data_IF_949992743842
#
_entry.id   IF_949992743842
#
_cell.length_a   1.000
_cell.length_b   1.000
_cell.length_c   1.000
_cell.angle_alpha   90.00
_cell.angle_beta   90.00
_cell.angle_gamma   90.00
#
_symmetry.space_group_name_H-M   'P 1'
#
loop_
_entity.id
_entity.type
_entity.pdbx_description
1 polymer ?
#
# COMPACT_ATOMS: atom_id res chain seq x y z
N UNK A 1 -57.30 -0.92 -49.13
CA UNK A 1 -55.85 -1.00 -50.04
C UNK A 1 -55.72 -0.18 -50.95
N UNK A 2 -55.80 1.07 -50.49
CA UNK A 2 -55.78 2.28 -51.06
C UNK A 2 -54.23 3.25 -50.40
N UNK A 3 -52.91 3.14 -51.28
CA UNK A 3 -52.58 4.15 -50.35
C UNK A 3 -52.66 5.78 -50.99
N UNK A 4 -52.46 6.60 -50.01
CA UNK A 4 -52.92 7.75 -50.04
C UNK A 4 -51.11 8.82 -49.52
N UNK A 5 -50.38 9.11 -50.29
CA UNK A 5 -49.09 9.77 -49.82
C UNK A 5 -50.11 11.09 -49.73
N UNK A 6 -50.07 12.18 -48.41
CA UNK A 6 -49.34 13.28 -48.10
C UNK A 6 -48.78 13.78 -46.87
N UNK A 7 -47.41 14.18 -47.33
CA UNK A 7 -46.93 15.79 -46.73
C UNK A 7 -46.75 16.07 -45.20
N UNK A 8 -45.67 15.93 -44.21
CA UNK A 8 -44.93 17.32 -43.59
C UNK A 8 -45.94 17.54 -42.34
N UNK A 9 -45.32 17.12 -41.27
CA UNK A 9 -45.04 18.39 -40.23
C UNK A 9 -43.73 17.88 -39.69
N UNK A 10 -42.89 19.09 -39.21
CA UNK A 10 -42.31 19.04 -38.43
C UNK A 10 -42.13 18.91 -37.25
N UNK A 11 -41.30 18.26 -36.27
CA UNK A 11 -41.00 18.07 -35.00
C UNK A 11 -40.55 19.36 -34.21
N UNK A 12 -41.56 19.20 -33.20
CA UNK A 12 -41.23 20.04 -32.10
C UNK A 12 -40.67 19.95 -31.43
N UNK A 13 -39.25 20.22 -30.92
CA UNK A 13 -38.43 20.06 -29.81
C UNK A 13 -39.01 20.60 -28.43
N UNK A 14 -39.80 19.38 -27.58
CA UNK A 14 -39.85 20.68 -26.40
C UNK A 14 -38.87 20.45 -25.34
N UNK A 15 -38.55 21.23 -24.31
CA UNK A 15 -37.20 21.84 -23.63
C UNK A 15 -37.86 21.18 -22.83
N UNK A 16 -36.34 20.48 -22.21
CA UNK A 16 -36.31 19.95 -20.25
C UNK A 16 -34.83 20.23 -19.82
N UNK A 17 -35.22 22.21 -19.28
CA UNK A 17 -33.61 21.83 -19.02
C UNK A 17 -33.50 21.08 -17.59
N UNK A 18 -32.70 20.91 -17.46
CA UNK A 18 -32.16 19.89 -16.06
C UNK A 18 -31.05 21.34 -15.72
N UNK A 19 -31.95 21.95 -14.85
CA UNK A 19 -31.23 22.83 -13.75
C UNK A 19 -30.45 21.91 -13.46
N UNK A 20 -29.05 22.01 -13.71
CA UNK A 20 -27.66 21.78 -13.05
C UNK A 20 -27.81 22.36 -11.24
N UNK A 21 -27.89 21.63 -10.33
CA UNK A 21 -27.60 21.70 -9.30
C UNK A 21 -26.49 21.87 -8.62
N UNK A 22 -25.55 23.17 -9.37
CA UNK A 22 -24.34 23.89 -9.03
C UNK A 22 -23.64 24.44 -7.50
N UNK A 23 -23.76 23.27 -6.92
CA UNK A 23 -23.35 23.10 -5.70
C UNK A 23 -22.25 23.88 -5.56
N UNK A 24 -21.49 25.19 -5.14
CA UNK A 24 -20.88 26.36 -4.58
C UNK A 24 -19.83 25.45 -4.39
N UNK A 25 -18.38 24.82 -5.42
CA UNK A 25 -17.36 24.29 -4.97
C UNK A 25 -16.38 25.70 -5.29
N UNK A 26 -15.43 25.17 -4.24
CA UNK A 26 -14.67 26.71 -4.19
C UNK A 26 -13.64 26.02 -5.28
N UNK A 27 -13.43 26.85 -6.24
CA UNK A 27 -12.00 26.49 -7.00
C UNK A 27 -11.09 26.63 -6.17
N UNK A 28 -10.04 25.66 -6.26
CA UNK A 28 -8.57 25.33 -5.89
C UNK A 28 -7.95 25.32 -6.49
N UNK A 29 -6.81 26.10 -6.80
CA UNK A 29 -5.61 25.51 -7.75
C UNK A 29 -4.65 24.18 -7.23
N UNK A 30 -4.82 24.10 -6.02
CA UNK A 30 -3.99 23.32 -5.37
C UNK A 30 -4.00 23.27 -3.89
N UNK A 31 -2.51 22.16 -3.20
CA UNK A 31 -2.16 22.73 -1.65
C UNK A 31 -0.53 23.41 -2.08
N UNK A 32 -0.31 24.37 -1.35
CA UNK A 32 0.84 24.47 -1.21
C UNK A 32 1.75 24.54 0.05
N UNK A 33 2.68 24.45 0.09
CA UNK A 33 3.64 24.35 1.27
C UNK A 33 4.74 24.96 1.64
N UNK A 34 4.08 25.82 3.27
CA UNK A 34 5.19 27.00 3.55
C UNK A 34 5.75 26.39 5.12
N UNK A 35 6.40 26.23 3.99
CA UNK A 35 7.68 25.40 5.90
C UNK A 35 7.08 24.04 6.19
N UNK A 36 6.34 24.06 7.41
CA UNK A 36 5.70 23.08 7.97
C UNK A 36 4.20 23.73 7.88
N UNK A 37 3.34 24.05 7.34
CA UNK A 37 2.55 24.77 7.07
C UNK A 37 1.88 24.44 5.63
N UNK A 38 0.74 23.93 5.91
CA UNK A 38 -0.26 23.58 4.20
C UNK A 38 -1.29 24.85 4.22
N UNK A 39 -1.08 25.26 3.07
CA UNK A 39 -2.39 26.07 2.72
C UNK A 39 -3.20 25.65 1.45
N UNK A 40 -4.27 25.73 1.25
CA UNK A 40 -5.45 25.82 0.12
C UNK A 40 -5.18 27.11 -0.74
N UNK A 41 -4.46 27.12 -1.89
CA UNK A 41 -4.35 28.73 -2.79
C UNK A 41 -5.42 28.84 -3.23
N UNK A 42 -5.99 29.42 -2.61
CA UNK A 42 -7.66 30.45 -2.52
C UNK A 42 -7.30 31.62 -2.18
N UNK A 43 -8.30 32.39 -2.54
CA UNK A 43 -9.02 33.87 -1.88
C UNK A 43 -9.45 33.80 -0.80
N UNK A 44 -9.75 32.75 -0.29
CA UNK A 44 -10.81 32.66 0.75
C UNK A 44 -9.93 32.47 1.99
N UNK A 45 -9.94 32.85 3.03
CA UNK A 45 -9.34 32.65 4.55
C UNK A 45 -9.88 31.63 5.26
N UNK A 46 -8.39 30.57 5.26
CA UNK A 46 -9.25 28.96 5.91
C UNK A 46 -9.75 29.18 7.66
N UNK A 47 -10.91 28.52 7.30
CA UNK A 47 -11.74 28.23 8.93
C UNK A 47 -11.33 27.12 9.69
N UNK A 48 -10.52 26.37 9.42
CA UNK A 48 -10.39 25.21 10.21
C UNK A 48 -8.79 25.33 10.02
N UNK A 49 -7.78 24.84 11.42
CA UNK A 49 -6.75 24.52 11.56
C UNK A 49 -6.36 22.64 11.90
N UNK A 50 -5.82 22.36 11.42
CA UNK A 50 -5.16 20.55 11.35
C UNK A 50 -3.87 20.57 11.70
N UNK A 51 -3.71 20.03 13.01
CA UNK A 51 -2.62 19.92 13.80
C UNK A 51 -2.03 18.13 13.34
N UNK A 52 -1.21 17.98 13.31
CA UNK A 52 -0.85 16.22 12.89
C UNK A 52 0.86 16.21 13.04
N UNK A 53 1.01 15.59 14.40
CA UNK A 53 2.47 16.08 14.87
C UNK A 53 2.84 17.92 14.67
N UNK A 54 3.89 18.38 13.90
CA UNK A 54 4.59 19.24 13.98
C UNK A 54 4.28 20.06 12.47
N UNK A 55 3.58 19.12 11.64
CA UNK A 55 2.55 20.12 10.20
C UNK A 55 1.11 19.90 10.52
N UNK A 56 1.39 21.50 10.32
CA UNK A 56 0.19 22.44 10.05
C UNK A 56 -1.02 22.19 8.56
N UNK A 57 -2.05 21.79 9.11
CA UNK A 57 -3.02 22.41 7.76
C UNK A 57 -4.16 23.53 7.88
N UNK A 58 -3.99 24.46 7.17
CA UNK A 58 -4.80 25.23 7.33
C UNK A 58 -6.37 24.91 5.80
N UNK A 59 -7.13 24.62 6.42
CA UNK A 59 -8.37 24.43 5.32
C UNK A 59 -9.67 25.27 5.59
N UNK A 60 -10.76 24.61 4.96
CA UNK A 60 -11.89 25.32 5.14
C UNK A 60 -12.95 23.64 5.86
N UNK A 61 -13.69 24.30 6.70
CA UNK A 61 -14.71 22.81 7.35
C UNK A 61 -15.42 22.09 6.31
N UNK A 62 -15.86 22.78 5.55
CA UNK A 62 -16.90 22.01 4.59
C UNK A 62 -16.60 21.03 3.24
N UNK A 63 -15.49 21.24 3.33
CA UNK A 63 -14.65 20.04 2.18
C UNK A 63 -14.33 18.89 3.04
N UNK A 64 -14.17 18.99 4.38
CA UNK A 64 -13.68 17.66 5.26
C UNK A 64 -15.05 17.42 5.61
N UNK A 65 -16.15 18.15 6.29
CA UNK A 65 -17.15 17.67 6.66
C UNK A 65 -18.17 16.52 5.80
N UNK A 66 -18.07 17.02 4.63
CA UNK A 66 -19.14 16.26 3.74
C UNK A 66 -18.29 14.89 3.29
N UNK A 67 -17.56 14.84 3.72
CA UNK A 67 -16.15 13.34 3.38
C UNK A 67 -15.76 12.59 4.33
N UNK A 68 -15.75 13.28 5.86
CA UNK A 68 -15.48 12.85 6.85
C UNK A 68 -16.15 12.64 8.16
N UNK A 69 -16.20 12.06 8.37
CA UNK A 69 -17.58 11.64 9.56
C UNK A 69 -16.60 11.91 11.00
N UNK A 70 -15.42 11.19 11.04
CA UNK A 70 -14.49 12.10 12.22
C UNK A 70 -14.19 13.43 12.12
N UNK A 71 -13.75 14.05 11.18
CA UNK A 71 -14.30 15.44 10.88
C UNK A 71 -15.61 15.85 11.12
N UNK A 72 -16.42 15.60 11.00
CA UNK A 72 -17.70 16.30 11.49
C UNK A 72 -18.25 16.21 12.86
N UNK A 73 -17.98 15.09 13.40
CA UNK A 73 -18.02 15.09 15.21
C UNK A 73 -16.99 15.82 15.74
N UNK A 74 -15.69 15.99 15.57
CA UNK A 74 -14.65 17.09 15.87
C UNK A 74 -15.30 18.29 15.15
N UNK A 75 -15.90 18.67 14.29
CA UNK A 75 -15.85 20.72 14.24
C UNK A 75 -16.81 20.56 14.82
N UNK A 76 -17.98 19.55 15.55
CA UNK A 76 -19.17 20.36 16.17
C UNK A 76 -18.54 19.94 17.29
N UNK A 77 -17.85 19.24 18.18
CA UNK A 77 -17.87 19.27 19.31
C UNK A 77 -16.98 21.02 19.56
N UNK A 78 -16.17 20.88 18.49
CA UNK A 78 -15.47 22.37 18.86
C UNK A 78 -16.25 24.19 19.01
N UNK A 79 -17.41 23.58 18.68
CA UNK A 79 -18.57 24.58 18.42
C UNK A 79 -18.52 25.65 20.15
N UNK A 80 -18.27 24.69 20.88
CA UNK A 80 -18.24 25.08 22.41
C UNK A 80 -16.96 25.93 22.93
N UNK A 81 -15.59 25.84 21.85
CA UNK A 81 -14.48 26.47 22.24
C UNK A 81 -14.31 27.54 20.97
N UNK A 82 -13.31 28.91 21.41
CA UNK A 82 -13.03 29.78 20.25
C UNK A 82 -12.30 29.39 19.59
N UNK A 83 -11.71 28.16 19.52
CA UNK A 83 -10.56 27.50 18.80
C UNK A 83 -10.89 26.50 17.99
N UNK A 84 -10.95 26.92 16.75
CA UNK A 84 -11.31 26.47 15.06
C UNK A 84 -9.97 25.56 14.61
N UNK A 85 -9.27 24.48 15.82
CA UNK A 85 -8.36 23.55 15.50
C UNK A 85 -8.38 22.34 16.30
N UNK A 86 -8.15 21.61 15.34
CA UNK A 86 -7.63 19.77 15.62
C UNK A 86 -6.41 19.48 15.84
N UNK A 87 -6.16 18.73 16.87
CA UNK A 87 -5.22 17.87 16.90
C UNK A 87 -5.37 16.13 16.32
N UNK A 88 -4.68 15.86 15.42
CA UNK A 88 -4.79 14.27 15.42
C UNK A 88 -3.58 13.49 15.52
N UNK A 89 -3.28 13.35 16.64
CA UNK A 89 -1.91 13.07 17.09
C UNK A 89 -1.72 11.15 16.87
N UNK A 90 -3.10 10.86 16.42
CA UNK A 90 -2.99 9.05 15.99
C UNK A 90 -2.71 8.83 14.77
N UNK A 91 -3.29 9.81 13.96
CA UNK A 91 -3.16 9.54 12.88
C UNK A 91 -2.63 8.16 12.22
N UNK A 92 -3.20 7.06 11.74
CA UNK A 92 -2.44 6.45 11.10
C UNK A 92 -1.86 6.91 9.23
N UNK A 93 -0.22 6.47 9.20
CA UNK A 93 0.31 7.08 7.62
C UNK A 93 0.62 8.67 8.02
N UNK A 94 0.40 9.24 9.03
CA UNK A 94 0.92 10.45 8.87
C UNK A 94 0.59 12.05 8.11
N UNK A 95 1.16 12.56 8.39
CA UNK A 95 0.85 14.00 7.48
C UNK A 95 0.85 13.78 5.99
N UNK A 96 1.52 12.97 5.92
CA UNK A 96 1.54 12.52 4.23
C UNK A 96 0.20 11.81 4.27
N UNK A 97 -0.23 11.18 4.61
CA UNK A 97 -1.77 10.33 4.62
C UNK A 97 -2.69 11.36 4.84
N UNK A 98 -2.64 11.92 5.69
CA UNK A 98 -3.83 13.45 5.35
C UNK A 98 -3.92 14.19 4.64
N UNK A 99 -2.43 14.70 3.59
CA UNK A 99 -2.50 15.70 2.66
C UNK A 99 -3.58 15.16 1.54
N UNK A 100 -3.15 13.64 1.55
CA UNK A 100 -3.80 13.16 0.39
C UNK A 100 -5.11 12.97 0.83
N UNK A 101 -5.43 12.69 1.54
CA UNK A 101 -7.09 12.23 2.28
C UNK A 101 -7.55 14.28 1.67
N UNK A 102 -7.03 15.03 2.51
CA UNK A 102 -7.75 16.51 2.32
C UNK A 102 -7.75 16.86 0.82
N UNK A 103 -6.85 16.32 0.09
CA UNK A 103 -7.28 16.90 -1.27
C UNK A 103 -7.76 16.19 -1.95
N UNK A 104 -8.15 14.67 -1.83
CA UNK A 104 -9.70 14.09 -1.91
C UNK A 104 -10.69 14.85 -2.12
N UNK A 105 -10.91 15.51 -0.08
CA UNK A 105 -11.44 16.37 -0.18
C UNK A 105 -12.13 17.26 -0.50
N UNK A 106 -11.03 17.95 -1.03
CA UNK A 106 -10.98 19.32 -2.37
C UNK A 106 -11.55 19.00 -3.39
N UNK A 107 -11.58 17.63 -3.65
CA UNK A 107 -11.91 17.40 -5.30
C UNK A 107 -10.63 17.38 -5.80
N UNK A 108 -9.74 17.45 -5.55
CA UNK A 108 -8.60 17.03 -6.23
C UNK A 108 -7.65 15.62 -6.10
N UNK A 109 -7.30 15.51 -7.54
CA UNK A 109 -7.26 13.93 -7.82
C UNK A 109 -5.82 13.85 -7.19
N UNK A 110 -6.20 12.27 -6.82
CA UNK A 110 -4.71 11.73 -5.64
C UNK A 110 -4.42 10.36 -6.08
N UNK A 111 -2.79 10.95 -6.71
CA UNK A 111 -2.56 9.35 -7.37
C UNK A 111 -2.15 8.24 -5.85
N UNK A 112 -3.21 7.09 -6.30
CA UNK A 112 -2.46 5.73 -5.78
C UNK A 112 -1.45 5.18 -6.13
N UNK A 113 -0.21 5.10 -5.16
CA UNK A 113 0.62 4.08 -5.79
C UNK A 113 1.17 3.22 -4.68
N UNK A 114 1.66 1.87 -4.60
CA UNK A 114 1.96 0.83 -4.06
C UNK A 114 2.83 1.41 -2.16
N UNK A 115 3.20 2.66 -2.17
CA UNK A 115 4.20 3.27 -1.49
C UNK A 115 3.04 4.29 -0.74
N UNK A 116 1.77 4.85 -1.15
CA UNK A 116 0.95 5.52 -0.16
C UNK A 116 -0.04 4.95 0.06
N UNK A 117 -0.41 3.60 0.01
CA UNK A 117 -2.11 3.01 -0.05
C UNK A 117 -2.14 2.58 0.86
N UNK A 118 -1.15 1.81 1.97
CA UNK A 118 -1.36 1.02 2.78
C UNK A 118 -1.51 2.56 4.05
N UNK A 119 -1.09 3.37 3.94
CA UNK A 119 -1.24 4.31 4.94
C UNK A 119 -2.32 5.23 4.90
N UNK A 120 -2.77 5.91 3.63
CA UNK A 120 -3.77 5.92 3.22
C UNK A 120 -5.12 5.39 3.10
N UNK A 121 -4.96 4.09 3.17
CA UNK A 121 -6.63 3.41 3.61
C UNK A 121 -6.46 2.75 5.19
N UNK A 122 -5.41 3.21 5.59
CA UNK A 122 -5.58 3.33 7.10
C UNK A 122 -6.52 4.96 7.26
N UNK A 123 -5.38 5.71 7.04
CA UNK A 123 -6.16 7.39 7.60
C UNK A 123 -7.59 7.23 6.81
N UNK A 124 -8.00 6.77 5.98
CA UNK A 124 -9.65 6.90 5.47
C UNK A 124 -10.56 6.23 6.66
N UNK A 125 -9.78 4.94 6.92
CA UNK A 125 -10.35 4.23 8.10
C UNK A 125 -10.94 5.32 9.49
N UNK A 126 -9.50 5.82 9.72
CA UNK A 126 -9.57 6.39 11.02
C UNK A 126 -10.25 7.97 10.67
N UNK A 127 -10.37 8.78 9.50
CA UNK A 127 -11.44 9.78 9.51
C UNK A 127 -12.79 9.36 8.94
N UNK A 128 -12.92 8.05 8.88
CA UNK A 128 -14.13 7.38 8.76
C UNK A 128 -14.68 8.25 7.53
N UNK A 129 -14.14 7.81 5.76
CA UNK A 129 -14.46 8.58 5.19
C UNK A 129 -15.21 7.14 4.15
N UNK A 130 -16.37 6.94 4.56
CA UNK A 130 -17.34 6.11 4.48
C UNK A 130 -18.06 6.93 2.77
N UNK A 131 -19.30 5.20 2.35
CA UNK A 131 -19.37 5.55 1.12
C UNK A 131 -21.26 6.15 1.98
N UNK A 132 -21.30 6.34 3.12
CA UNK A 132 -22.40 6.80 3.55
C UNK A 132 -22.69 7.98 3.71
N UNK A 133 -20.95 9.19 3.40
CA UNK A 133 -21.16 10.10 3.33
C UNK A 133 -21.62 11.02 1.55
N UNK A 134 -20.57 10.02 0.97
CA UNK A 134 -20.49 10.47 -0.80
C UNK A 134 -20.36 8.95 -1.20
N UNK A 135 -20.84 8.55 -2.38
CA UNK A 135 -20.58 7.72 -3.41
C UNK A 135 -19.02 7.81 -3.89
N UNK A 136 -18.46 6.43 -3.90
CA UNK A 136 -17.15 6.35 -4.07
C UNK A 136 -16.02 7.04 -3.29
N UNK A 137 -16.61 7.49 -1.84
CA UNK A 137 -15.19 8.05 -1.00
C UNK A 137 -14.07 7.40 -0.42
N UNK A 138 -13.45 7.80 -0.25
CA UNK A 138 -11.39 7.10 0.37
C UNK A 138 -11.71 5.71 0.24
N UNK A 139 -12.07 5.34 1.28
CA UNK A 139 -12.25 3.49 1.64
C UNK A 139 -12.36 2.77 0.55
N UNK A 140 -13.87 3.32 -0.13
CA UNK A 140 -13.78 2.57 -1.28
C UNK A 140 -12.94 2.39 -2.35
N UNK A 141 -12.14 3.55 -2.76
CA UNK A 141 -11.72 4.15 -3.59
C UNK A 141 -10.12 2.67 -3.13
N UNK A 142 -9.50 3.29 -2.11
CA UNK A 142 -8.61 2.50 -1.47
C UNK A 142 -8.67 1.43 -1.45
N UNK A 143 -9.62 1.18 -1.23
CA UNK A 143 -9.93 -0.40 -1.19
C UNK A 143 -9.72 -1.10 -2.11
N UNK A 144 -10.64 -0.62 -3.34
CA UNK A 144 -10.54 -1.43 -4.56
C UNK A 144 -8.92 -1.25 -5.45
N UNK A 145 -8.10 -0.19 -4.99
CA UNK A 145 -6.64 -0.39 -5.54
C UNK A 145 -5.85 -1.11 -4.72
N UNK A 146 -5.58 -1.41 -3.64
CA UNK A 146 -5.62 -2.31 -2.67
C UNK A 146 -6.15 -4.02 -3.08
N UNK A 147 -7.30 -4.22 -3.68
CA UNK A 147 -7.82 -5.48 -4.12
C UNK A 147 -7.06 -5.62 -5.50
N UNK A 148 -7.11 -5.17 -6.49
CA UNK A 148 -7.58 -5.30 -7.34
C UNK A 148 -5.95 -4.85 -8.50
N UNK A 149 -5.31 -3.85 -8.10
CA UNK A 149 -4.25 -3.21 -8.60
C UNK A 149 -2.82 -4.33 -7.82
N UNK A 150 -2.69 -4.05 -6.19
CA UNK A 150 -1.90 -4.17 -5.09
C UNK A 150 -1.73 -5.67 -5.57
N UNK A 151 -2.89 -6.46 -5.16
CA UNK A 151 -3.02 -8.37 -4.76
C UNK A 151 -2.62 -8.26 -5.85
N UNK A 152 -2.64 -8.22 -7.53
CA UNK A 152 -2.69 -8.67 -8.44
C UNK A 152 -0.97 -8.78 -8.85
N UNK A 153 -0.44 -7.26 -8.38
CA UNK A 153 0.90 -7.95 -8.48
C UNK A 153 2.13 -7.79 -7.63
N UNK A 154 3.48 -8.43 -7.99
CA UNK A 154 3.70 -8.99 -7.06
C UNK A 154 4.73 -8.18 -6.38
N UNK A 155 5.00 -6.88 -7.26
CA UNK A 155 6.17 -5.91 -6.72
C UNK A 155 5.09 -4.93 -5.57
N UNK A 156 4.32 -4.39 -6.00
CA UNK A 156 3.43 -3.84 -5.26
C UNK A 156 3.12 -4.31 -4.14
N UNK A 157 2.50 -5.74 -3.93
CA UNK A 157 2.37 -6.41 -2.69
C UNK A 157 3.35 -6.15 -1.77
N UNK A 158 4.40 -6.67 -2.23
CA UNK A 158 6.10 -6.20 -1.33
C UNK A 158 6.25 -5.31 -1.16
N UNK A 159 5.80 -4.12 -1.74
CA UNK A 159 6.05 -2.56 -1.37
C UNK A 159 5.39 -2.13 -0.49
N UNK A 160 3.64 -2.65 -0.20
CA UNK A 160 2.68 -2.20 0.47
C UNK A 160 2.77 -2.83 1.94
N UNK A 161 3.18 -4.30 1.88
CA UNK A 161 3.81 -4.86 3.00
C UNK A 161 5.24 -4.34 3.52
N UNK A 162 5.75 -4.11 3.66
CA UNK A 162 6.84 -3.04 3.41
C UNK A 162 6.51 -1.69 4.39
N UNK A 163 5.69 -0.90 3.53
CA UNK A 163 5.08 0.40 4.13
C UNK A 163 3.82 -0.03 5.48
N UNK A 164 3.37 -1.28 5.52
CA UNK A 164 3.27 -1.82 6.90
C UNK A 164 3.96 -1.72 7.99
N UNK A 165 5.13 -1.45 8.09
CA UNK A 165 5.99 -1.50 9.03
C UNK A 165 5.71 -0.36 10.35
N UNK A 166 5.13 0.48 10.11
CA UNK A 166 4.77 1.98 11.04
C UNK A 166 3.25 1.86 11.10
N UNK A 167 3.12 1.32 10.93
CA UNK A 167 1.37 1.21 10.41
C UNK A 167 0.34 0.16 11.68
N UNK A 168 0.63 -0.12 12.73
CA UNK A 168 0.26 -0.86 13.56
C UNK A 168 -0.56 0.06 14.68
N UNK A 169 -1.71 -0.51 15.11
CA UNK A 169 -2.36 -1.82 15.15
C UNK A 169 -3.40 -1.61 13.56
N UNK A 170 -3.41 -0.85 12.74
CA UNK A 170 -4.27 -0.34 11.76
C UNK A 170 -3.89 -1.32 10.64
N UNK A 171 -2.84 -1.40 9.62
CA UNK A 171 -2.56 -2.55 8.74
C UNK A 171 -2.99 -4.00 9.05
N UNK A 172 -3.08 -4.21 10.45
CA UNK A 172 -3.36 -5.59 10.78
C UNK A 172 -4.81 -5.59 10.90
N UNK A 173 -5.49 -4.46 11.74
CA UNK A 173 -6.85 -5.29 11.70
C UNK A 173 -7.67 -4.65 10.37
N UNK A 174 -7.20 -4.15 9.62
CA UNK A 174 -7.39 -3.81 8.38
C UNK A 174 -7.51 -4.77 7.08
N UNK A 175 -6.46 -5.96 7.65
CA UNK A 175 -6.01 -7.16 7.28
C UNK A 175 -5.10 -7.10 6.02
N UNK A 176 -4.15 -6.03 5.58
CA UNK A 176 -3.41 -5.49 4.50
C UNK A 176 -2.48 -6.26 4.37
N UNK A 177 -1.56 -6.46 5.73
CA UNK A 177 -0.61 -7.19 5.60
C UNK A 177 -1.06 -9.04 5.46
N UNK A 178 -1.75 -9.47 6.14
CA UNK A 178 -2.69 -10.79 5.79
C UNK A 178 -2.45 -11.01 4.48
N UNK A 179 -3.37 -9.98 3.74
CA UNK A 179 -4.07 -9.92 2.27
C UNK A 179 -2.18 -10.18 1.44
N UNK A 180 -1.56 -9.32 1.80
CA UNK A 180 -0.16 -8.87 0.87
C UNK A 180 0.82 -10.33 0.79
N UNK A 181 0.89 -11.02 2.28
CA UNK A 181 1.49 -11.80 2.31
C UNK A 181 0.76 -12.81 1.94
N UNK A 182 -0.58 -13.46 1.87
CA UNK A 182 -1.35 -14.37 0.88
C UNK A 182 -0.85 -14.36 -0.39
N UNK A 183 -1.04 -13.11 -1.03
CA UNK A 183 -1.02 -12.87 -2.18
C UNK A 183 0.68 -13.08 -2.84
N UNK A 184 1.81 -12.68 -2.28
CA UNK A 184 3.16 -13.27 -2.50
C UNK A 184 3.32 -14.52 -1.85
N UNK A 185 2.74 -15.12 -1.37
CA UNK A 185 3.31 -16.92 -1.35
C UNK A 185 2.20 -17.49 -2.38
N UNK A 186 0.94 -17.27 -2.62
CA UNK A 186 0.08 -17.65 -4.25
C UNK A 186 1.39 -17.63 -5.39
N UNK A 187 1.86 -15.89 -5.41
CA UNK A 187 2.68 -16.00 -6.67
C UNK A 187 4.11 -16.77 -6.52
N UNK A 188 4.54 -16.86 -5.16
CA UNK A 188 5.95 -17.23 -5.11
C UNK A 188 6.01 -19.37 -5.72
N UNK A 189 4.76 -19.93 -4.96
CA UNK A 189 4.18 -20.55 -5.19
C UNK A 189 3.73 -21.51 -6.56
N UNK A 190 3.05 -20.57 -7.50
CA UNK A 190 2.71 -20.67 -8.81
C UNK A 190 3.86 -20.97 -9.56
N UNK A 191 3.49 -22.15 -10.53
CA UNK A 191 3.89 -22.65 -11.34
C UNK A 191 4.75 -21.48 -12.76
N UNK A 192 6.05 -21.04 -12.81
CA UNK A 192 6.50 -20.33 -13.74
C UNK A 192 6.35 -20.47 -14.85
N UNK A 193 5.88 -21.38 -15.20
CA UNK A 193 5.18 -21.78 -16.59
C UNK A 193 4.08 -20.65 -17.86
N UNK A 194 3.05 -20.12 -16.73
CA UNK A 194 2.01 -19.30 -16.82
C UNK A 194 2.30 -18.08 -16.40
N UNK A 195 3.05 -17.32 -16.26
CA UNK A 195 3.40 -16.07 -15.67
C UNK A 195 4.36 -15.08 -16.34
N UNK A 196 3.84 -13.80 -16.92
CA UNK A 196 4.92 -13.38 -17.04
C UNK A 196 5.15 -12.36 -16.17
N UNK A 197 6.73 -12.49 -16.01
CA UNK A 197 7.25 -11.85 -14.78
C UNK A 197 7.60 -10.73 -15.69
N UNK A 198 7.59 -9.41 -14.74
CA UNK A 198 8.93 -8.61 -15.14
C UNK A 198 9.96 -8.53 -14.06
N UNK A 199 10.67 -9.14 -14.42
CA UNK A 199 11.84 -9.52 -13.46
C UNK A 199 12.95 -8.15 -13.77
N UNK A 200 13.26 -7.77 -12.18
CA UNK A 200 14.23 -6.52 -11.89
C UNK A 200 15.37 -7.20 -10.51
N UNK A 201 15.64 -8.58 -11.04
CA UNK A 201 16.70 -9.09 -10.37
C UNK A 201 18.17 -8.83 -11.35
N UNK A 202 18.74 -7.94 -11.09
CA UNK A 202 20.23 -7.52 -11.48
C UNK A 202 21.05 -9.17 -11.00
N UNK A 203 21.83 -9.98 -11.99
CA UNK A 203 22.47 -11.41 -11.29
C UNK A 203 23.52 -10.57 -10.99
N UNK A 204 23.77 -11.37 -9.41
CA UNK A 204 25.58 -11.24 -8.77
C UNK A 204 26.16 -11.76 -10.30
N UNK A 205 27.49 -10.85 -10.29
CA UNK A 205 28.90 -11.53 -11.47
C UNK A 205 29.47 -12.40 -10.66
N UNK A 206 29.30 -13.91 -10.64
CA UNK A 206 30.50 -14.42 -9.44
C UNK A 206 31.64 -14.15 -10.54
N UNK A 207 32.49 -14.23 -9.44
CA UNK A 207 33.67 -13.07 -10.39
C UNK A 207 34.58 -15.14 -10.97
N UNK A 208 35.30 -15.07 -11.64
CA UNK A 208 36.19 -15.81 -12.49
C UNK A 208 36.44 -15.53 -14.00
N UNK A 209 37.08 -14.96 -14.46
CA UNK A 209 38.00 -14.67 -15.56
C UNK A 209 37.43 -14.85 -16.50
N UNK A 210 38.09 -14.00 -17.95
CA UNK A 210 37.71 -13.25 -18.88
C UNK A 210 38.21 -14.41 -20.17
N UNK A 211 37.47 -14.37 -20.98
CA UNK A 211 37.47 -14.94 -22.58
C UNK A 211 36.50 -14.33 -23.55
N UNK A 212 37.04 -13.94 -24.86
CA UNK A 212 35.96 -12.98 -25.94
C UNK A 212 35.23 -13.51 -26.83
N UNK A 213 34.73 -12.57 -27.54
CA UNK A 213 33.96 -12.79 -28.21
C UNK A 213 32.14 -13.10 -28.24
N UNK A 214 31.49 -12.72 -28.12
CA UNK A 214 30.02 -12.36 -29.86
C UNK A 214 29.24 -11.66 -29.01
N UNK A 215 29.40 -10.40 -29.80
CA UNK A 215 27.81 -9.40 -29.91
C UNK A 215 26.83 -9.93 -30.31
N UNK A 216 25.67 -11.42 -29.67
CA UNK A 216 24.46 -10.79 -29.81
C UNK A 216 23.36 -10.45 -28.64
N UNK A 217 22.93 -9.17 -29.17
CA UNK A 217 21.76 -9.13 -28.19
C UNK A 217 20.69 -10.29 -28.68
N UNK A 218 20.85 -10.56 -27.92
CA UNK A 218 19.60 -12.12 -27.71
C UNK A 218 18.16 -11.84 -26.68
N UNK A 219 17.17 -11.42 -27.07
CA UNK A 219 16.41 -11.16 -26.61
C UNK A 219 15.86 -12.10 -25.95
N UNK A 220 15.26 -12.26 -24.43
CA UNK A 220 15.23 -13.58 -23.27
C UNK A 220 14.29 -14.52 -24.30
N UNK A 221 15.03 -15.56 -24.30
CA UNK A 221 14.35 -16.96 -25.17
C UNK A 221 12.96 -17.26 -24.59
N UNK A 222 12.38 -17.73 -24.52
CA UNK A 222 10.62 -18.41 -23.90
C UNK A 222 11.13 -19.28 -23.08
N UNK A 223 11.85 -19.89 -22.75
CA UNK A 223 12.19 -21.23 -22.50
C UNK A 223 13.59 -21.94 -21.30
N UNK A 224 14.18 -20.24 -20.42
CA UNK A 224 14.78 -20.72 -19.67
C UNK A 224 14.05 -20.77 -18.44
N UNK A 225 14.41 -21.94 -17.70
CA UNK A 225 13.55 -22.28 -16.27
C UNK A 225 13.80 -21.20 -15.28
N UNK A 226 12.25 -20.60 -15.25
CA UNK A 226 12.62 -18.99 -13.94
C UNK A 226 13.50 -20.31 -12.37
N UNK A 227 14.73 -19.52 -12.07
CA UNK A 227 15.23 -20.08 -10.91
C UNK A 227 14.31 -20.23 -9.65
N UNK A 228 14.38 -21.49 -8.96
CA UNK A 228 13.06 -21.76 -8.15
C UNK A 228 13.40 -20.76 -6.48
N UNK A 229 14.37 -19.93 -6.88
CA UNK A 229 15.21 -18.94 -5.92
C UNK A 229 14.29 -17.37 -6.09
N UNK A 230 14.16 -17.60 -7.43
CA UNK A 230 13.82 -16.22 -8.26
C UNK A 230 13.10 -15.11 -6.69
N UNK A 231 12.31 -15.07 -5.77
CA UNK A 231 11.98 -14.71 -5.14
C UNK A 231 12.32 -14.39 -3.71
N UNK A 232 13.50 -14.72 -3.48
CA UNK A 232 13.88 -14.32 -2.40
C UNK A 232 14.97 -13.27 -2.00
N UNK A 233 15.62 -12.70 -2.79
CA UNK A 233 16.09 -11.11 -2.81
C UNK A 233 15.02 -10.62 -2.19
N UNK A 234 13.73 -10.18 -3.12
CA UNK A 234 12.64 -9.67 -3.31
C UNK A 234 12.01 -9.49 -1.76
N UNK A 235 11.04 -10.79 -1.22
CA UNK A 235 10.91 -11.25 0.37
C UNK A 235 12.27 -10.53 1.89
N UNK A 236 13.23 -10.82 0.89
CA UNK A 236 14.27 -10.26 1.66
C UNK A 236 14.35 -9.40 2.58
N UNK A 237 14.26 -8.33 1.74
CA UNK A 237 13.91 -7.14 2.03
C UNK A 237 12.95 -6.24 3.44
N UNK A 238 11.92 -7.39 3.63
CA UNK A 238 10.77 -6.53 4.77
C UNK A 238 11.65 -7.32 5.90
N UNK A 239 11.12 -6.53 6.90
CA UNK A 239 11.30 -6.91 8.53
C UNK A 239 10.99 -8.32 8.74
N UNK A 240 11.78 -8.41 9.70
CA UNK A 240 11.72 -10.05 10.31
C UNK A 240 9.99 -10.20 10.86
N UNK A 241 9.14 -9.42 11.02
CA UNK A 241 7.63 -10.24 11.03
C UNK A 241 7.01 -9.98 10.56
N UNK A 242 7.30 -9.35 9.38
CA UNK A 242 6.50 -9.37 7.82
C UNK A 242 7.08 -10.24 7.05
N UNK A 243 8.67 -10.65 6.91
CA UNK A 243 9.20 -11.82 6.36
C UNK A 243 8.47 -13.02 7.18
N UNK A 244 8.14 -13.23 8.35
CA UNK A 244 8.18 -14.58 8.73
C UNK A 244 6.98 -14.74 8.50
N UNK A 245 5.61 -13.92 9.12
CA UNK A 245 4.31 -13.80 7.63
C UNK A 245 4.22 -14.33 6.64
N UNK A 246 5.11 -14.05 5.73
CA UNK A 246 5.45 -14.19 4.49
C UNK A 246 6.08 -15.73 3.95
N UNK A 247 6.86 -16.04 5.30
CA UNK A 247 7.35 -17.27 4.91
C UNK A 247 6.02 -18.70 5.40
N UNK A 248 5.69 -18.14 6.35
CA UNK A 248 4.29 -18.77 6.95
C UNK A 248 3.25 -18.87 5.95
N UNK A 249 2.74 -18.14 5.44
CA UNK A 249 1.62 -18.00 4.46
C UNK A 249 2.27 -18.87 2.85
N UNK A 250 3.34 -18.77 2.81
CA UNK A 250 4.06 -19.83 1.63
C UNK A 250 4.39 -21.58 2.12
N UNK A 251 4.77 -21.73 3.48
CA UNK A 251 4.54 -22.74 4.27
C UNK A 251 3.27 -23.83 4.02
N UNK A 252 2.20 -22.62 4.54
CA UNK A 252 0.79 -22.93 4.47
C UNK A 252 0.22 -23.39 3.22
N UNK A 253 0.95 -22.53 1.66
CA UNK A 253 0.65 -22.83 0.49
C UNK A 253 1.23 -24.30 -0.02
N UNK A 254 1.57 -25.12 0.58
CA UNK A 254 2.76 -26.20 0.81
C UNK A 254 3.78 -26.11 -0.40
N UNK A 255 4.89 -24.87 -0.42
CA UNK A 255 5.97 -24.44 -0.58
C UNK A 255 7.16 -26.00 -0.18
N UNK A 256 8.09 -26.61 -0.97
CA UNK A 256 9.05 -27.36 -0.57
C UNK A 256 9.70 -27.30 0.45
N UNK A 257 9.76 -27.79 1.92
CA UNK A 257 10.65 -27.34 2.92
C UNK A 257 12.20 -27.19 2.62
N UNK A 258 12.40 -27.16 1.76
CA UNK A 258 14.00 -26.96 1.66
C UNK A 258 14.33 -25.58 0.57
N UNK A 259 12.94 -25.48 -0.10
CA UNK A 259 13.22 -23.69 -0.77
C UNK A 259 13.00 -22.96 0.85
N UNK A 260 11.87 -23.41 1.45
CA UNK A 260 11.42 -22.60 2.72
C UNK A 260 12.59 -22.68 3.52
N UNK A 261 13.83 -24.12 3.77
CA UNK A 261 14.66 -23.42 4.37
C UNK A 261 15.93 -22.72 3.60
N UNK A 262 16.07 -22.90 2.68
CA UNK A 262 16.85 -21.92 1.33
C UNK A 262 16.79 -20.31 1.79
N UNK A 263 15.25 -19.87 1.66
CA UNK A 263 15.25 -19.01 2.02
C UNK A 263 15.47 -18.05 3.05
N UNK A 264 14.72 -18.93 4.09
CA UNK A 264 15.77 -18.40 5.66
C UNK A 264 16.80 -18.63 5.91
N UNK A 265 17.45 -19.47 5.34
CA UNK A 265 19.27 -19.23 5.25
C UNK A 265 19.65 -17.80 4.86
N UNK A 266 18.83 -17.37 3.37
CA UNK A 266 19.15 -16.42 2.58
C UNK A 266 18.82 -14.87 3.06
N UNK A 267 18.15 -14.70 3.92
CA UNK A 267 17.39 -13.51 4.66
C UNK A 267 18.24 -14.04 6.11
N UNK A 268 18.53 -14.93 7.04
CA UNK A 268 19.64 -14.83 8.15
C UNK A 268 21.52 -14.45 7.51
N UNK A 269 21.42 -14.73 6.21
CA UNK A 269 22.48 -14.40 5.63
C UNK A 269 23.46 -12.84 5.32
N UNK A 270 21.92 -12.57 4.46
CA UNK A 270 21.29 -11.00 4.83
C UNK A 270 21.59 -9.93 5.61
N UNK A 271 20.74 -10.66 6.83
CA UNK A 271 20.75 -9.67 8.19
C UNK A 271 21.45 -10.08 9.12
N UNK A 272 22.07 -11.32 9.00
CA UNK A 272 23.14 -11.93 10.36
C UNK A 272 24.49 -12.30 9.38
N UNK A 273 25.70 -10.73 9.10
CA UNK A 273 26.31 -12.02 8.62
C UNK A 273 27.81 -12.22 9.24
N UNK A 274 27.33 -12.41 10.61
CA UNK A 274 28.06 -13.15 11.55
C UNK A 274 28.01 -14.42 11.54
N UNK A 275 26.76 -14.86 11.27
CA UNK A 275 26.16 -16.56 11.64
C UNK A 275 26.68 -17.31 10.63
N UNK A 276 26.85 -17.08 9.30
CA UNK A 276 27.66 -18.04 8.39
C UNK A 276 29.18 -18.53 8.15
N UNK A 277 29.90 -17.25 8.82
CA UNK A 277 31.14 -17.63 9.49
C UNK A 277 31.46 -17.55 11.13
N UNK A 278 31.82 -18.58 11.18
CA UNK A 278 33.14 -19.57 12.12
C UNK A 278 32.54 -20.65 12.51
N UNK A 279 33.20 -21.72 12.06
CA UNK A 279 33.26 -22.83 12.14
C UNK A 279 34.56 -23.09 13.36
N UNK A 280 35.14 -21.59 14.14
CA UNK A 280 36.21 -21.63 14.55
C UNK A 280 36.30 -20.72 15.63
N UNK A 281 35.14 -20.26 16.36
CA UNK A 281 36.01 -19.09 17.44
C UNK A 281 34.50 -19.21 18.65
N UNK A 282 35.12 -18.85 19.68
CA UNK A 282 34.94 -19.08 21.26
C UNK A 282 33.82 -17.87 21.08
N UNK A 283 32.68 -18.11 22.40
CA UNK A 283 31.82 -16.77 22.87
C UNK A 283 31.98 -15.95 23.09
N UNK A 284 31.87 -14.78 23.17
CA UNK A 284 31.66 -13.63 24.51
C UNK A 284 30.21 -13.04 24.53
N UNK A 285 29.03 -12.93 25.03
CA UNK A 285 27.85 -12.62 25.38
C UNK A 285 27.77 -11.39 24.92
N UNK A 286 26.68 -11.14 23.97
CA UNK A 286 25.96 -9.69 23.45
C UNK A 286 25.15 -10.01 22.01
N UNK A 287 24.40 -9.12 21.55
CA UNK A 287 23.26 -9.80 20.05
C UNK A 287 22.72 -10.81 20.86
N UNK A 288 23.78 -11.89 20.84
CA UNK A 288 22.70 -13.44 21.04
C UNK A 288 21.64 -13.67 21.56
N UNK A 289 20.88 -13.02 22.07
CA UNK A 289 20.00 -13.25 22.86
C UNK A 289 18.19 -12.71 21.90
N UNK A 290 18.27 -11.22 20.69
CA UNK A 290 17.52 -10.91 19.86
C UNK A 290 17.95 -11.88 18.76
N UNK A 291 19.51 -12.73 18.68
CA UNK A 291 19.46 -13.62 17.23
C UNK A 291 18.88 -15.12 17.69
N UNK A 292 19.16 -15.63 19.15
CA UNK A 292 18.35 -16.70 19.41
C UNK A 292 16.60 -16.61 19.54
N UNK A 293 16.43 -15.45 20.11
CA UNK A 293 14.79 -14.98 19.63
C UNK A 293 14.58 -15.38 18.22
N UNK A 294 15.28 -14.49 17.34
CA UNK A 294 14.68 -14.78 15.74
C UNK A 294 15.18 -15.78 15.26
N UNK A 295 16.35 -16.89 15.73
CA UNK A 295 16.23 -18.09 15.12
C UNK A 295 15.58 -19.09 15.59
N UNK A 296 15.01 -18.94 17.33
CA UNK A 296 13.92 -19.45 17.66
C UNK A 296 12.71 -19.44 17.28
N UNK A 297 12.74 -17.87 17.39
CA UNK A 297 11.14 -17.37 16.72
C UNK A 297 11.20 -18.63 14.79
N UNK A 298 11.97 -18.37 14.09
CA UNK A 298 12.37 -18.96 12.80
C UNK A 298 12.17 -20.41 12.93
N UNK A 299 13.13 -21.41 13.92
CA UNK A 299 12.23 -22.74 14.20
C UNK A 299 11.68 -22.93 14.20
N UNK A 300 10.70 -21.81 15.45
CA UNK A 300 9.31 -22.38 15.80
C UNK A 300 8.24 -22.26 15.03
N UNK A 301 8.30 -21.01 13.97
CA UNK A 301 7.56 -20.75 12.55
C UNK A 301 7.56 -22.15 11.69
N UNK A 302 8.73 -22.57 11.51
CA UNK A 302 9.32 -23.64 10.67
C UNK A 302 8.45 -25.07 11.86
N UNK A 303 8.57 -25.10 12.94
CA UNK A 303 8.30 -26.40 13.57
C UNK A 303 6.82 -26.62 14.43
N UNK A 304 6.29 -25.56 13.88
CA UNK A 304 4.48 -25.45 14.39
C UNK A 304 3.66 -26.63 13.84
N UNK A 305 3.96 -27.87 14.93
CA UNK A 305 3.04 -28.98 15.01
C UNK A 305 3.17 -29.85 13.85
N UNK A 306 3.45 -30.96 13.68
CA UNK A 306 3.43 -32.17 13.24
C UNK A 306 2.88 -32.72 14.33
N UNK A 307 1.38 -32.51 15.08
CA UNK A 307 1.33 -33.30 15.97
C UNK A 307 0.09 -34.28 15.25
N UNK A 308 0.85 -35.90 15.17
CA UNK A 308 -0.17 -36.82 14.86
C UNK A 308 -1.21 -37.06 15.60
N UNK A 309 -2.16 -37.30 14.93
CA UNK A 309 -3.55 -38.40 14.69
C UNK A 309 -4.06 -38.03 13.67
#
# INVERSE_FOLDING_TARGET
MWDSETESVGGQDYGNGVLSTSKPGVKTDGFEQRGQSWHVATDIPSDLLVQIGDVSFHLHKYPLLSRSGKMNRAVYELRDTELNKIALDDLPGGPEAFELAAKFCYGIAVDLTATNISGLRCAAEYLEMTEDLEEGNLIFKTEAFLSYVVLSSWRDSIVVLKSCEKLSPWAENLQIVRRCSESIAWKACANPKGIRWQYTGKHPRSVSSPKWNEMKESSPSRNTPVPPDWWFEDVSILRIDHFVRVITAIKVKGMRYELVGAAIMHYAGKWLPGLVKEGSGSYQGGPLMREVIAATAMVVAVAGKGDST
#
